data_IF_999263730117
#
_entry.id   IF_999263730117
#
_cell.length_a   1.000
_cell.length_b   1.000
_cell.length_c   1.000
_cell.angle_alpha   90.00
_cell.angle_beta   90.00
_cell.angle_gamma   90.00
#
_symmetry.space_group_name_H-M   'P 1'
#
loop_
_entity.id
_entity.type
_entity.pdbx_description
1 polymer ?
#
# COMPACT_ATOMS: atom_id res chain seq x y z
N UNK A 1 10.48 -10.27 -17.39
CA UNK A 1 10.74 -9.21 -16.66
C UNK A 1 9.44 -8.46 -16.74
N UNK A 2 9.20 -8.20 -15.44
CA UNK A 2 7.92 -8.00 -15.16
C UNK A 2 8.74 -6.32 -13.69
N UNK A 3 9.39 -5.07 -14.17
CA UNK A 3 10.01 -4.27 -13.67
C UNK A 3 11.49 -4.59 -13.14
N UNK A 4 11.96 -5.48 -12.78
CA UNK A 4 13.21 -5.10 -11.74
C UNK A 4 14.41 -5.27 -12.87
N UNK A 5 14.35 -4.23 -13.71
CA UNK A 5 15.73 -3.88 -14.89
C UNK A 5 15.69 -2.65 -15.01
N UNK A 6 16.93 -1.97 -14.04
CA UNK A 6 16.79 -0.33 -14.15
C UNK A 6 16.93 -0.03 -15.61
N UNK A 7 17.43 -0.54 -16.63
CA UNK A 7 17.74 0.07 -18.30
C UNK A 7 16.40 0.03 -18.82
N UNK A 8 15.39 0.26 -18.02
CA UNK A 8 13.97 0.25 -18.53
C UNK A 8 13.05 1.27 -17.52
N UNK A 9 12.36 2.58 -18.14
CA UNK A 9 12.04 3.20 -17.72
C UNK A 9 11.15 2.33 -16.53
N UNK A 10 10.30 3.01 -15.56
CA UNK A 10 9.68 2.76 -15.04
C UNK A 10 8.70 2.82 -14.40
N UNK A 11 7.54 2.24 -14.42
CA UNK A 11 5.74 2.46 -14.12
C UNK A 11 5.56 3.32 -12.92
N UNK A 12 4.80 4.45 -13.16
CA UNK A 12 4.31 5.35 -11.81
C UNK A 12 3.25 5.32 -11.79
N UNK A 13 2.28 5.36 -10.33
CA UNK A 13 1.33 5.37 -9.91
C UNK A 13 0.81 4.09 -9.78
N UNK A 14 2.09 3.02 -9.36
CA UNK A 14 0.81 1.69 -9.34
C UNK A 14 0.09 1.27 -7.83
N UNK A 15 -1.02 0.75 -8.06
CA UNK A 15 -1.62 0.29 -6.47
C UNK A 15 -1.28 -0.66 -5.97
N UNK A 16 -0.68 -1.86 -7.50
CA UNK A 16 -0.61 -3.22 -6.73
C UNK A 16 0.75 -3.32 -8.72
N UNK A 17 1.25 -4.26 -7.88
CA UNK A 17 2.75 -4.55 -9.30
C UNK A 17 2.55 -5.94 -9.15
N UNK A 18 3.60 -6.62 -9.87
CA UNK A 18 3.47 -8.32 -10.28
C UNK A 18 5.07 -8.44 -10.39
N UNK A 19 5.36 -9.70 -9.41
CA UNK A 19 6.54 -10.30 -9.24
C UNK A 19 6.84 -11.78 -10.25
N UNK A 20 7.07 -12.22 -11.20
CA UNK A 20 7.01 -13.76 -11.77
C UNK A 20 7.96 -14.11 -10.90
N UNK A 21 7.34 -15.23 -10.78
CA UNK A 21 8.36 -16.58 -10.04
C UNK A 21 9.49 -16.51 -10.73
N UNK A 22 10.88 -16.58 -9.83
CA UNK A 22 12.16 -16.81 -10.41
C UNK A 22 12.39 -15.40 -10.93
N UNK A 23 11.80 -14.16 -10.41
CA UNK A 23 12.32 -12.92 -10.46
C UNK A 23 12.38 -11.84 -9.54
N UNK A 24 12.92 -10.98 -9.93
CA UNK A 24 13.06 -9.68 -8.59
C UNK A 24 12.44 -7.93 -9.24
N UNK A 25 11.62 -7.69 -8.56
CA UNK A 25 11.39 -6.15 -8.92
C UNK A 25 11.67 -5.25 -7.64
N UNK A 26 11.57 -4.03 -7.74
CA UNK A 26 11.62 -2.61 -6.90
C UNK A 26 10.86 -1.94 -7.01
N UNK A 27 10.15 -0.76 -6.20
CA UNK A 27 9.80 0.08 -5.73
C UNK A 27 9.67 0.90 -5.07
N UNK A 28 9.52 2.42 -5.14
CA UNK A 28 9.98 3.32 -4.94
C UNK A 28 9.13 4.12 -3.77
N UNK A 29 8.89 4.79 -3.38
CA UNK A 29 7.84 4.90 -2.46
C UNK A 29 7.66 5.93 -1.60
N UNK A 30 7.61 7.32 -1.37
CA UNK A 30 7.77 8.17 -0.75
C UNK A 30 6.37 8.56 0.10
N UNK A 31 7.15 8.67 1.82
CA UNK A 31 5.35 8.18 2.59
C UNK A 31 5.11 9.57 2.52
N UNK A 32 3.60 9.99 2.69
CA UNK A 32 2.72 11.42 3.04
C UNK A 32 2.63 11.37 4.01
N UNK A 33 2.13 10.35 4.85
CA UNK A 33 1.48 10.33 5.96
C UNK A 33 1.65 8.92 6.99
N UNK A 34 1.53 9.45 8.27
CA UNK A 34 2.08 8.28 9.59
C UNK A 34 1.47 7.62 9.45
N UNK A 35 1.43 6.31 10.35
CA UNK A 35 0.77 4.99 11.20
C UNK A 35 1.28 3.70 10.38
N UNK A 36 0.94 2.54 10.63
CA UNK A 36 1.13 1.24 9.94
C UNK A 36 0.54 1.20 8.88
N UNK A 37 1.82 0.90 7.95
CA UNK A 37 1.29 0.22 7.02
C UNK A 37 1.66 -1.33 6.69
N UNK A 38 -0.05 -2.12 5.94
CA UNK A 38 0.33 -3.14 5.42
C UNK A 38 1.15 -3.27 4.04
N UNK A 39 2.41 -4.04 3.85
CA UNK A 39 3.33 -4.49 2.64
C UNK A 39 2.41 -5.88 1.90
N UNK A 40 2.15 -6.32 1.24
CA UNK A 40 1.02 -7.68 1.09
C UNK A 40 1.36 -7.97 -0.03
N UNK A 41 1.09 -9.34 -0.40
CA UNK A 41 0.56 -10.15 -1.80
C UNK A 41 -1.01 -9.97 -1.21
N UNK A 42 -1.25 -9.06 -2.65
CA UNK A 42 -2.44 -8.65 -3.35
C UNK A 42 -3.83 -10.08 -2.77
N UNK A 43 -3.24 -11.05 -2.99
CA UNK A 43 -4.32 -11.74 -2.96
C UNK A 43 -4.42 -12.28 -1.34
N UNK A 44 -5.77 -11.62 -1.08
CA UNK A 44 -5.82 -11.78 0.57
C UNK A 44 -5.89 -12.79 1.45
N UNK A 45 -6.32 -13.57 1.01
CA UNK A 45 -5.76 -15.77 1.58
C UNK A 45 -4.69 -15.56 1.62
N UNK A 46 -3.96 -15.43 0.67
CA UNK A 46 -2.50 -15.30 0.87
C UNK A 46 -1.59 -14.70 2.00
N UNK A 47 -2.41 -13.38 1.99
CA UNK A 47 -1.58 -11.91 2.59
C UNK A 47 -2.02 -12.49 4.03
N UNK A 48 -3.35 -12.74 4.52
CA UNK A 48 -4.03 -12.57 5.75
C UNK A 48 -3.96 -14.26 6.70
N UNK A 49 -4.40 -15.20 5.58
CA UNK A 49 -3.99 -16.45 5.89
C UNK A 49 -2.98 -17.54 6.07
N UNK A 50 -2.50 -17.21 5.08
CA UNK A 50 -0.89 -17.82 4.36
C UNK A 50 0.03 -16.98 4.72
N UNK A 51 -0.04 -15.60 5.33
CA UNK A 51 1.12 -15.03 6.08
C UNK A 51 2.16 -13.96 5.02
N UNK A 52 1.14 -13.70 3.91
CA UNK A 52 2.53 -12.35 2.79
C UNK A 52 2.11 -11.15 3.35
N UNK A 53 2.35 -11.01 4.50
CA UNK A 53 2.04 -9.53 5.18
C UNK A 53 3.24 -9.29 5.53
N UNK A 54 3.76 -8.61 5.58
CA UNK A 54 4.64 -6.82 6.22
C UNK A 54 4.60 -6.17 6.85
N UNK A 55 4.32 -5.07 7.85
CA UNK A 55 4.33 -3.74 8.05
C UNK A 55 5.71 -2.79 8.27
N UNK A 56 5.19 -1.88 7.84
CA UNK A 56 5.93 -0.38 8.26
C UNK A 56 5.20 0.26 9.02
N UNK A 57 5.71 0.92 10.34
CA UNK A 57 6.15 1.84 11.04
C UNK A 57 6.22 2.85 10.60
N UNK A 58 5.11 4.00 10.23
CA UNK A 58 6.34 5.31 9.59
C UNK A 58 5.43 6.57 11.06
N UNK A 59 6.65 7.28 10.89
CA UNK A 59 6.28 8.31 11.93
C UNK A 59 6.36 9.62 11.13
N UNK A 60 5.57 10.78 11.60
CA UNK A 60 5.14 12.28 11.27
C UNK A 60 4.10 12.61 11.39
N UNK A 61 3.75 13.57 11.40
CA UNK A 61 2.35 14.62 11.51
C UNK A 61 1.30 13.88 10.24
N UNK A 62 -0.01 13.90 10.38
CA UNK A 62 -1.05 13.75 9.60
C UNK A 62 -1.43 14.95 8.95
N UNK A 63 -1.33 14.66 7.67
CA UNK A 63 -2.24 15.59 6.60
C UNK A 63 -3.58 15.41 6.18
N UNK A 64 -4.09 16.16 6.76
CA UNK A 64 -5.77 16.70 6.62
C UNK A 64 -6.24 16.91 5.03
N UNK A 65 -5.21 17.15 4.50
CA UNK A 65 -5.51 17.71 2.92
C UNK A 65 -5.34 16.72 1.94
N UNK A 66 -4.96 15.56 2.55
CA UNK A 66 -4.90 14.11 1.82
C UNK A 66 -5.78 13.33 2.14
N UNK A 67 -6.21 13.08 3.62
CA UNK A 67 -7.35 12.01 3.97
C UNK A 67 -7.65 12.89 5.75
N UNK A 68 -9.06 12.71 5.38
CA UNK A 68 -9.57 13.23 7.23
C UNK A 68 -11.12 12.58 6.77
N UNK A 69 -11.18 12.18 8.18
CA UNK A 69 -12.48 11.87 8.93
C UNK A 69 -13.27 12.93 9.31
N UNK A 70 -14.05 13.28 7.85
CA UNK A 70 -15.13 14.48 7.98
C UNK A 70 -16.33 14.30 9.28
N UNK A 71 -16.65 12.83 9.49
CA UNK A 71 -18.06 12.84 10.08
C UNK A 71 -17.11 11.21 10.75
N UNK A 72 -17.46 11.19 11.98
CA UNK A 72 -17.06 9.63 12.81
C UNK A 72 -18.47 8.64 12.51
N UNK A 73 -18.51 7.29 12.37
CA UNK A 73 -19.46 6.43 11.91
C UNK A 73 -20.38 6.75 12.93
N UNK A 74 -21.46 7.00 12.89
CA UNK A 74 -22.67 7.27 13.37
C UNK A 74 -23.98 6.37 13.22
N UNK A 75 -25.02 6.07 13.66
CA UNK A 75 -26.04 5.65 13.55
C UNK A 75 -26.96 6.78 12.12
N UNK A 76 -27.46 6.01 11.28
CA UNK A 76 -28.52 6.38 10.09
C UNK A 76 -29.16 6.98 10.76
N UNK A 77 -29.30 8.86 10.35
CA UNK A 77 -30.58 9.39 10.80
C UNK A 77 -31.75 8.79 10.35
N UNK A 78 -32.45 8.52 11.55
CA UNK A 78 -33.89 8.54 10.93
C UNK A 78 -34.86 9.82 11.13
N UNK A 79 -35.92 9.72 9.92
CA UNK A 79 -36.63 11.29 9.61
C UNK A 79 -38.13 10.85 10.92
#
# INVERSE_FOLDING_TARGET
WEQGKFSNPPAKDLETWFIRGGSAGSALYTFLQPGVYAYVSHNLIEAVELGATAHFMVEGEWDDDLMTQVEAPKPIATN
#
